data_IF_094097309084
#
_entry.id   IF_094097309084
#
_cell.length_a   1.000
_cell.length_b   1.000
_cell.length_c   1.000
_cell.angle_alpha   90.00
_cell.angle_beta   90.00
_cell.angle_gamma   90.00
#
_symmetry.space_group_name_H-M   'P 1'
#
loop_
_entity.id
_entity.type
_entity.pdbx_description
1 polymer ?
#
# COMPACT_ATOMS: atom_id res chain seq x y z
N UNK A 1 -3.63 12.63 -54.38
CA UNK A 1 -3.44 11.39 -54.05
C UNK A 1 -1.84 11.35 -54.37
N UNK A 2 -1.47 11.78 -54.67
CA UNK A 2 0.62 11.66 -54.12
C UNK A 2 0.54 12.13 -52.68
N UNK A 3 0.01 12.63 -52.25
CA UNK A 3 0.38 13.43 -50.90
C UNK A 3 0.13 12.30 -49.94
N UNK A 4 -0.84 11.22 -49.56
CA UNK A 4 -1.47 10.13 -49.12
C UNK A 4 -0.03 8.90 -48.82
N UNK A 5 0.35 8.96 -50.10
CA UNK A 5 1.82 8.15 -50.56
C UNK A 5 2.72 8.63 -49.78
N UNK A 6 3.38 9.60 -50.29
CA UNK A 6 4.34 10.45 -50.02
C UNK A 6 4.73 11.09 -48.03
N UNK A 7 3.33 10.83 -47.64
CA UNK A 7 3.45 11.06 -46.14
C UNK A 7 3.30 10.18 -45.34
N UNK A 8 2.84 8.72 -45.84
CA UNK A 8 2.37 7.46 -45.20
C UNK A 8 2.83 6.49 -46.15
N UNK A 9 4.18 6.20 -46.52
CA UNK A 9 4.56 5.29 -47.72
C UNK A 9 4.34 4.32 -47.16
N UNK A 10 3.97 3.65 -46.03
CA UNK A 10 3.65 2.43 -45.59
C UNK A 10 2.61 2.20 -45.26
N UNK A 11 1.44 2.84 -45.85
CA UNK A 11 -0.01 2.90 -45.18
C UNK A 11 -0.33 2.21 -46.96
N UNK A 12 -0.66 0.92 -47.32
CA UNK A 12 -1.10 0.70 -49.15
C UNK A 12 -2.10 0.66 -49.05
N UNK A 13 -3.20 0.78 -49.99
CA UNK A 13 -4.67 0.72 -50.26
C UNK A 13 -4.54 -0.72 -50.53
N UNK A 14 -5.64 -2.07 -50.17
CA UNK A 14 -5.66 -3.40 -50.39
C UNK A 14 -6.30 -3.90 -51.50
N UNK A 15 -7.24 -2.81 -51.87
CA UNK A 15 -8.66 -2.87 -52.77
C UNK A 15 -8.22 -2.12 -54.22
N UNK A 16 -9.02 -2.16 -55.03
CA UNK A 16 -8.70 -1.55 -56.42
C UNK A 16 -9.82 -0.36 -56.10
N UNK A 17 -10.74 -0.44 -55.68
CA UNK A 17 -11.48 0.55 -55.30
C UNK A 17 -11.07 1.55 -54.07
N UNK A 18 -10.16 1.40 -53.59
CA UNK A 18 -9.52 2.30 -52.05
C UNK A 18 -10.06 2.23 -51.00
N UNK A 19 -10.76 1.80 -50.82
CA UNK A 19 -12.18 1.19 -49.59
C UNK A 19 -11.51 0.55 -48.43
N UNK A 20 -9.79 -0.33 -48.61
CA UNK A 20 -9.22 -0.75 -47.63
C UNK A 20 -7.81 -0.03 -47.94
N UNK A 21 -7.16 0.53 -46.57
CA UNK A 21 -5.66 0.91 -46.29
C UNK A 21 -5.26 -0.41 -45.22
N UNK A 22 -4.40 -0.68 -45.22
CA UNK A 22 -3.24 -1.35 -44.27
C UNK A 22 -2.23 -1.02 -43.71
N UNK A 23 -1.46 -0.64 -43.20
CA UNK A 23 -0.16 -1.13 -43.18
C UNK A 23 0.92 0.14 -41.96
N UNK A 24 1.48 1.23 -41.99
CA UNK A 24 1.99 1.55 -40.67
C UNK A 24 1.91 3.05 -40.92
N UNK A 25 1.45 3.82 -39.60
CA UNK A 25 1.99 5.30 -39.80
C UNK A 25 2.77 5.50 -39.03
N UNK A 26 4.03 6.52 -39.15
CA UNK A 26 5.37 6.99 -38.70
C UNK A 26 5.03 7.96 -37.68
N UNK A 27 5.54 7.86 -36.50
CA UNK A 27 4.80 9.60 -35.73
C UNK A 27 6.32 9.08 -34.86
N UNK A 28 7.06 10.21 -34.85
CA UNK A 28 8.68 10.17 -34.18
C UNK A 28 9.20 8.35 -33.52
N UNK A 29 9.72 8.51 -35.30
CA UNK A 29 10.45 7.45 -36.06
C UNK A 29 10.04 6.24 -35.24
N UNK A 30 8.77 6.05 -34.86
CA UNK A 30 8.13 4.68 -34.33
C UNK A 30 6.65 4.14 -35.48
N UNK A 31 6.37 3.00 -35.72
CA UNK A 31 5.80 2.73 -36.67
C UNK A 31 4.47 2.47 -35.86
N UNK A 32 3.14 2.32 -36.13
CA UNK A 32 1.90 2.03 -35.53
C UNK A 32 1.30 1.15 -36.49
N UNK A 33 0.90 0.04 -36.11
CA UNK A 33 -0.62 -0.29 -37.28
C UNK A 33 -1.91 -0.01 -37.43
N UNK A 34 -1.90 0.23 -37.94
CA UNK A 34 -3.40 0.58 -38.50
C UNK A 34 -3.64 0.14 -39.86
N UNK A 35 -5.38 -0.12 -39.82
CA UNK A 35 -6.28 -0.89 -41.43
C UNK A 35 -7.28 0.29 -41.18
N UNK A 36 -8.20 0.87 -41.80
CA UNK A 36 -8.90 1.71 -42.47
C UNK A 36 -9.74 1.37 -42.98
N UNK A 37 -11.13 1.08 -42.64
CA UNK A 37 -12.23 0.92 -43.83
C UNK A 37 -13.24 1.90 -44.11
N UNK A 38 -12.77 2.15 -45.63
CA UNK A 38 -14.10 3.23 -45.53
C UNK A 38 -15.57 2.47 -46.24
N UNK A 39 -16.27 2.93 -46.57
CA UNK A 39 -17.63 2.61 -47.03
C UNK A 39 -17.37 2.87 -48.78
N UNK A 40 -18.19 2.38 -49.47
CA UNK A 40 -18.05 2.36 -50.79
C UNK A 40 -18.34 4.00 -51.38
N UNK A 41 -18.47 4.94 -50.64
CA UNK A 41 -19.11 5.92 -51.15
C UNK A 41 -17.94 6.77 -50.43
N UNK A 42 -16.79 6.55 -49.91
CA UNK A 42 -15.51 7.31 -49.54
C UNK A 42 -15.41 8.31 -48.14
N UNK A 43 -16.85 7.69 -47.44
CA UNK A 43 -17.34 8.87 -46.62
C UNK A 43 -16.71 8.78 -45.29
N UNK A 44 -15.94 9.54 -44.57
CA UNK A 44 -14.69 9.15 -43.47
C UNK A 44 -15.94 9.36 -42.24
N UNK A 45 -16.80 9.67 -42.04
CA UNK A 45 -17.94 9.47 -40.92
C UNK A 45 -18.53 8.17 -40.75
N UNK A 46 -18.17 6.88 -41.47
CA UNK A 46 -18.52 6.20 -41.34
C UNK A 46 -17.58 4.98 -41.35
N UNK A 47 -16.18 5.76 -41.43
CA UNK A 47 -14.71 4.80 -41.75
C UNK A 47 -15.08 3.85 -40.42
N UNK A 48 -14.21 2.76 -39.95
CA UNK A 48 -13.95 1.71 -39.15
C UNK A 48 -12.41 1.67 -39.05
N UNK A 49 -11.80 2.16 -38.12
CA UNK A 49 -10.32 2.02 -37.59
C UNK A 49 -10.13 0.73 -36.93
N UNK A 50 -8.84 -0.13 -37.37
CA UNK A 50 -8.87 -1.24 -36.66
C UNK A 50 -7.38 -0.82 -36.54
N UNK A 51 -6.75 -0.52 -35.02
CA UNK A 51 -5.96 -0.21 -34.34
C UNK A 51 -4.81 -1.54 -33.66
N UNK A 52 -3.63 -1.67 -34.14
CA UNK A 52 -2.99 -2.55 -33.02
C UNK A 52 -2.79 -1.97 -31.34
N UNK A 53 -2.67 -3.45 -30.51
CA UNK A 53 -3.11 -2.92 -29.14
C UNK A 53 -1.91 -2.30 -28.88
N UNK A 54 -0.73 -1.60 -29.48
CA UNK A 54 0.16 -0.01 -28.61
C UNK A 54 -0.48 0.84 -29.29
N UNK A 55 -1.05 0.80 -30.65
CA UNK A 55 -1.67 2.02 -31.00
C UNK A 55 -3.08 2.43 -30.28
N UNK A 56 -3.94 1.33 -29.80
CA UNK A 56 -4.85 1.50 -28.71
C UNK A 56 -4.56 1.63 -27.46
N UNK A 57 -3.79 1.75 -27.08
CA UNK A 57 -3.07 1.79 -26.10
C UNK A 57 -2.49 3.32 -25.53
N UNK A 58 -1.80 3.73 -26.48
CA UNK A 58 -1.39 4.82 -26.95
C UNK A 58 -3.06 6.00 -27.23
N UNK A 59 -3.74 5.51 -27.66
CA UNK A 59 -4.78 6.69 -27.48
C UNK A 59 -6.17 6.06 -26.74
N UNK A 60 -5.59 5.55 -25.94
CA UNK A 60 -6.54 5.46 -24.44
C UNK A 60 -6.44 6.69 -23.77
N UNK A 61 -8.15 7.36 -23.60
CA UNK A 61 -8.68 8.29 -23.08
C UNK A 61 -8.64 9.30 -24.30
N UNK A 62 -8.14 8.91 -25.46
CA UNK A 62 -8.06 9.74 -26.26
C UNK A 62 -9.29 9.54 -27.83
N UNK A 63 -9.70 8.60 -27.52
CA UNK A 63 -11.21 7.96 -28.74
C UNK A 63 -11.86 8.98 -29.20
N UNK A 64 -12.76 10.00 -28.02
CA UNK A 64 -13.26 10.54 -28.46
C UNK A 64 -12.90 11.74 -29.41
N UNK A 65 -11.93 12.05 -28.89
CA UNK A 65 -11.16 13.15 -29.75
C UNK A 65 -10.79 12.36 -31.39
N UNK A 66 -10.24 11.25 -31.66
CA UNK A 66 -10.24 10.88 -32.86
C UNK A 66 -11.30 10.80 -33.77
N UNK A 67 -12.61 10.29 -33.08
CA UNK A 67 -13.63 9.93 -33.31
C UNK A 67 -14.04 11.59 -33.91
N UNK A 68 -14.34 12.55 -33.28
CA UNK A 68 -14.30 13.69 -33.63
C UNK A 68 -13.55 14.26 -34.80
N UNK A 69 -11.97 14.01 -34.74
CA UNK A 69 -11.36 14.33 -35.95
C UNK A 69 -12.06 13.56 -36.97
N UNK A 70 -12.32 12.19 -37.20
CA UNK A 70 -12.64 11.20 -37.85
C UNK A 70 -13.68 12.26 -38.50
N UNK A 71 -15.17 12.79 -38.28
CA UNK A 71 -16.42 13.06 -38.63
C UNK A 71 -15.85 14.73 -39.02
N UNK A 72 -14.76 15.36 -38.78
CA UNK A 72 -14.47 16.65 -39.16
C UNK A 72 -13.47 16.78 -40.39
N UNK A 73 -12.99 15.86 -40.84
CA UNK A 73 -12.27 15.72 -41.61
C UNK A 73 -12.56 15.64 -43.28
N UNK A 74 -12.26 16.59 -43.66
CA UNK A 74 -12.29 16.48 -45.06
C UNK A 74 -12.14 15.33 -46.39
N UNK A 75 -10.64 14.99 -45.50
CA UNK A 75 -10.42 13.58 -46.36
C UNK A 75 -9.45 12.76 -45.62
N UNK A 76 -8.98 11.85 -46.33
CA UNK A 76 -8.11 10.48 -45.29
C UNK A 76 -6.65 11.19 -45.30
N UNK A 77 -6.03 11.85 -46.08
CA UNK A 77 -5.01 12.40 -45.60
C UNK A 77 -5.22 13.50 -44.55
N UNK A 78 -5.63 14.34 -44.52
CA UNK A 78 -6.23 15.44 -43.53
C UNK A 78 -6.32 14.50 -42.03
N UNK A 79 -7.30 13.69 -42.07
CA UNK A 79 -7.54 12.63 -41.18
C UNK A 79 -6.28 12.00 -40.12
N UNK A 80 -5.26 11.51 -41.36
CA UNK A 80 -4.44 11.07 -40.91
C UNK A 80 -3.17 11.89 -40.30
N UNK A 81 -3.07 13.37 -40.67
CA UNK A 81 -2.48 14.41 -39.98
C UNK A 81 -2.54 14.40 -38.60
N UNK A 82 -4.11 14.89 -38.69
CA UNK A 82 -5.05 15.18 -37.26
C UNK A 82 -4.83 13.59 -36.19
N UNK A 83 -4.25 12.44 -36.99
CA UNK A 83 -4.13 11.53 -35.78
C UNK A 83 -2.62 11.55 -35.29
N UNK A 84 -1.85 11.51 -36.29
CA UNK A 84 -0.62 12.03 -35.59
C UNK A 84 -0.33 13.02 -34.94
N UNK A 85 -0.90 14.37 -35.08
CA UNK A 85 -1.09 14.89 -33.92
C UNK A 85 -1.51 14.64 -32.86
N UNK A 86 -2.44 14.06 -32.69
CA UNK A 86 -2.91 13.24 -31.55
C UNK A 86 -1.88 12.57 -30.37
N UNK A 87 -1.91 11.47 -31.78
CA UNK A 87 -0.41 10.54 -31.09
C UNK A 87 0.78 11.14 -30.74
N UNK A 88 1.33 11.98 -31.10
CA UNK A 88 2.34 12.81 -30.80
C UNK A 88 2.15 13.27 -30.00
N UNK A 89 0.93 13.69 -29.11
CA UNK A 89 0.22 14.27 -27.76
C UNK A 89 0.82 12.92 -26.48
N UNK A 90 0.04 11.82 -27.22
CA UNK A 90 -0.38 10.90 -26.54
C UNK A 90 1.32 10.56 -26.09
N UNK A 91 2.30 10.52 -26.96
CA UNK A 91 3.62 10.17 -26.47
C UNK A 91 4.24 11.03 -25.51
N UNK A 92 4.03 12.25 -25.84
CA UNK A 92 4.53 13.32 -25.01
C UNK A 92 3.88 13.03 -23.44
N UNK A 93 2.93 13.27 -23.44
CA UNK A 93 2.05 12.92 -22.09
C UNK A 93 2.80 11.28 -21.45
N UNK A 94 2.94 10.25 -22.08
CA UNK A 94 3.77 9.13 -21.45
C UNK A 94 4.78 9.11 -21.85
N UNK A 95 5.55 9.32 -21.21
CA UNK A 95 7.19 9.36 -21.60
C UNK A 95 7.70 7.89 -21.77
N UNK A 96 6.90 7.01 -20.36
CA UNK A 96 7.71 5.72 -20.24
C UNK A 96 7.08 4.52 -21.23
N UNK A 97 5.84 4.97 -22.04
CA UNK A 97 5.51 4.30 -23.51
C UNK A 97 6.76 4.18 -24.43
N UNK A 98 7.94 4.84 -24.02
CA UNK A 98 8.42 5.43 -25.33
C UNK A 98 9.67 4.31 -25.55
N UNK A 99 10.25 3.36 -24.96
CA UNK A 99 11.08 2.27 -25.48
C UNK A 99 10.68 0.73 -25.14
N UNK A 100 10.19 0.22 -26.55
CA UNK A 100 10.45 -1.10 -26.16
C UNK A 100 12.02 -1.68 -26.15
N UNK A 101 11.99 -1.97 -24.72
CA UNK A 101 14.06 -2.53 -24.92
C UNK A 101 14.11 -3.59 -25.69
N UNK A 102 15.63 -3.10 -25.89
CA UNK A 102 16.26 -3.62 -27.38
C UNK A 102 16.73 -5.07 -27.06
N UNK A 103 16.12 -6.22 -27.66
CA UNK A 103 16.03 -7.59 -27.85
C UNK A 103 17.49 -7.71 -27.13
N UNK A 104 18.71 -7.48 -26.53
CA UNK A 104 19.58 -7.42 -25.51
C UNK A 104 19.12 -7.58 -24.13
N UNK A 105 18.22 -6.51 -23.55
CA UNK A 105 17.35 -6.45 -22.34
C UNK A 105 16.74 -8.08 -21.73
N UNK A 106 16.13 -8.59 -23.04
CA UNK A 106 15.37 -9.70 -22.61
C UNK A 106 16.13 -10.94 -22.34
N UNK A 107 17.35 -11.37 -23.32
CA UNK A 107 18.32 -11.93 -22.89
C UNK A 107 19.19 -11.98 -21.70
N UNK A 108 19.22 -11.00 -21.40
CA UNK A 108 20.22 -10.34 -20.30
C UNK A 108 19.50 -10.77 -18.97
N UNK A 109 18.38 -10.56 -19.01
CA UNK A 109 17.02 -10.50 -18.11
C UNK A 109 16.82 -11.90 -17.53
N UNK A 110 16.56 -12.74 -18.89
CA UNK A 110 16.62 -14.15 -18.54
C UNK A 110 17.78 -14.67 -18.23
N UNK A 111 19.05 -14.57 -18.84
CA UNK A 111 20.31 -15.19 -18.01
C UNK A 111 20.55 -14.67 -16.71
N UNK A 112 20.17 -13.31 -16.40
CA UNK A 112 19.97 -13.43 -14.58
C UNK A 112 19.25 -14.32 -13.76
N UNK A 113 17.77 -14.27 -14.59
CA UNK A 113 17.05 -15.33 -13.55
C UNK A 113 17.54 -16.60 -13.81
N UNK A 114 17.88 -17.30 -14.65
CA UNK A 114 18.58 -18.50 -14.72
C UNK A 114 19.48 -18.90 -13.91
N UNK A 115 20.52 -17.80 -13.69
CA UNK A 115 21.53 -17.68 -11.94
C UNK A 115 20.98 -17.79 -11.69
N UNK A 116 19.99 -16.83 -10.46
CA UNK A 116 19.44 -16.72 -9.48
C UNK A 116 17.96 -17.94 -9.09
N UNK A 117 17.56 -18.20 -10.18
CA UNK A 117 16.99 -19.52 -9.61
C UNK A 117 15.23 -18.84 -10.24
N UNK A 118 14.59 -20.15 -11.19
CA UNK A 118 13.40 -19.53 -11.74
C UNK A 118 12.64 -20.06 -10.32
N UNK A 119 12.69 -20.86 -9.54
CA UNK A 119 11.83 -20.87 -8.15
C UNK A 119 11.67 -19.80 -7.25
N UNK A 120 12.74 -18.89 -7.68
CA UNK A 120 12.56 -17.99 -6.46
C UNK A 120 11.23 -16.53 -7.37
N UNK A 121 11.13 -16.83 -8.71
CA UNK A 121 10.61 -16.00 -9.61
C UNK A 121 8.88 -16.16 -8.91
N UNK A 122 8.10 -14.93 -8.39
CA UNK A 122 6.37 -15.14 -8.25
C UNK A 122 5.43 -14.92 -9.36
N UNK A 123 6.05 -13.37 -9.85
CA UNK A 123 5.61 -12.80 -11.33
C UNK A 123 6.54 -11.88 -11.50
N UNK A 124 6.02 -12.02 -12.93
CA UNK A 124 6.96 -11.22 -14.10
C UNK A 124 5.63 -10.29 -14.83
N UNK A 125 5.67 -9.15 -15.67
CA UNK A 125 4.80 -8.66 -16.40
C UNK A 125 4.89 -8.97 -17.32
N UNK A 126 4.18 -8.95 -18.32
CA UNK A 126 4.19 -9.07 -20.12
C UNK A 126 5.40 -7.87 -20.55
N UNK A 127 5.21 -6.66 -20.10
CA UNK A 127 6.19 -5.94 -20.49
C UNK A 127 8.15 -6.45 -19.97
N UNK A 128 8.00 -7.77 -18.58
CA UNK A 128 9.71 -7.62 -18.60
C UNK A 128 10.10 -6.77 -17.76
N UNK A 129 8.98 -5.67 -17.10
CA UNK A 129 9.93 -4.54 -16.21
C UNK A 129 9.26 -4.60 -14.77
N UNK A 130 7.97 -5.52 -14.04
CA UNK A 130 8.04 -5.90 -13.06
C UNK A 130 8.19 -7.21 -12.52
N UNK A 131 9.30 -7.45 -11.89
CA UNK A 131 9.14 -8.45 -10.66
C UNK A 131 8.64 -8.67 -9.50
N UNK A 132 8.17 -9.98 -9.14
CA UNK A 132 8.34 -10.07 -8.08
C UNK A 132 9.07 -11.47 -7.51
N UNK A 133 9.74 -11.22 -6.66
CA UNK A 133 10.81 -12.61 -6.31
C UNK A 133 10.40 -12.78 -4.63
N UNK A 134 10.38 -13.96 -4.85
CA UNK A 134 9.88 -14.59 -2.90
C UNK A 134 11.89 -14.37 -2.36
N UNK A 135 11.63 -14.34 -1.08
CA UNK A 135 13.19 -14.70 -0.51
C UNK A 135 12.59 -14.94 1.03
N UNK A 136 13.36 -16.10 1.69
CA UNK A 136 12.50 -16.28 3.10
C UNK A 136 13.74 -16.08 4.15
N UNK A 137 13.44 -15.38 5.45
CA UNK A 137 14.53 -15.39 6.53
C UNK A 137 15.03 -16.56 7.61
N UNK A 138 15.83 -16.40 8.08
CA UNK A 138 16.36 -17.49 8.92
C UNK A 138 15.65 -18.20 9.34
N UNK A 139 14.20 -17.44 10.08
CA UNK A 139 12.96 -18.15 10.78
C UNK A 139 12.21 -18.57 9.60
N UNK A 140 12.40 -18.97 8.88
CA UNK A 140 11.66 -19.48 7.27
C UNK A 140 10.44 -18.75 7.12
N UNK A 141 9.64 -17.34 7.32
CA UNK A 141 9.43 -16.51 6.83
C UNK A 141 9.37 -16.01 5.46
N UNK A 142 8.55 -16.00 4.63
CA UNK A 142 8.21 -15.88 3.99
C UNK A 142 8.17 -14.44 3.16
N UNK A 143 8.92 -13.57 2.63
CA UNK A 143 9.36 -12.30 2.13
C UNK A 143 9.16 -11.99 0.25
N UNK A 144 8.61 -11.11 0.05
CA UNK A 144 8.47 -10.32 -1.66
C UNK A 144 8.94 -9.29 -1.47
N UNK A 145 10.19 -9.32 -2.37
CA UNK A 145 10.85 -8.54 -3.13
C UNK A 145 9.89 -7.91 -4.52
N UNK A 146 9.62 -6.95 -4.48
CA UNK A 146 8.92 -6.19 -6.21
C UNK A 146 10.14 -5.27 -6.33
N UNK A 147 10.42 -5.33 -7.89
CA UNK A 147 11.49 -5.04 -8.27
C UNK A 147 10.80 -4.18 -9.88
N UNK A 148 10.95 -2.89 -9.90
CA UNK A 148 10.69 -2.49 -11.23
C UNK A 148 11.69 -2.14 -12.20
N UNK A 149 11.85 -2.22 -13.14
CA UNK A 149 13.18 -2.46 -13.95
C UNK A 149 12.77 -0.92 -14.59
N UNK A 150 13.76 0.68 -14.92
CA UNK A 150 13.38 1.72 -15.22
C UNK A 150 13.43 0.97 -16.59
N UNK A 151 13.28 2.48 -18.10
CA UNK A 151 13.70 2.34 -19.49
C UNK A 151 15.14 2.48 -19.99
N UNK A 152 16.09 2.36 -19.08
CA UNK A 152 17.63 2.57 -19.32
C UNK A 152 18.51 1.39 -18.14
N UNK A 153 17.55 0.75 -18.21
CA UNK A 153 18.17 -0.93 -17.20
C UNK A 153 19.10 -1.31 -18.08
N UNK A 154 20.32 -1.69 -17.42
CA UNK A 154 20.75 -1.10 -16.42
C UNK A 154 21.47 -0.19 -15.41
N UNK A 155 22.21 1.01 -16.42
CA UNK A 155 21.97 1.94 -16.26
C UNK A 155 21.89 2.71 -15.57
N UNK A 156 20.01 2.33 -15.33
CA UNK A 156 19.07 3.23 -13.75
C UNK A 156 19.23 2.06 -13.32
N UNK A 157 19.48 2.53 -11.77
CA UNK A 157 18.59 1.70 -10.83
C UNK A 157 17.22 1.25 -10.51
N UNK A 158 17.17 -0.24 -10.61
CA UNK A 158 15.20 -0.60 -10.58
C UNK A 158 14.97 0.12 -8.89
N UNK A 159 13.71 0.46 -9.17
CA UNK A 159 12.59 0.76 -7.72
C UNK A 159 12.28 -0.83 -7.43
N UNK A 160 12.65 -0.56 -5.93
CA UNK A 160 12.56 -2.06 -4.89
C UNK A 160 11.72 -1.79 -3.70
N UNK A 161 10.65 -2.21 -3.64
CA UNK A 161 9.45 -2.39 -2.47
C UNK A 161 9.81 -3.92 -2.48
N UNK A 162 9.71 -3.54 -0.40
CA UNK A 162 9.14 -4.73 0.39
C UNK A 162 8.16 -4.46 1.37
N UNK A 163 7.34 -5.48 1.93
CA UNK A 163 6.56 -5.39 3.37
C UNK A 163 7.85 -5.23 4.13
N UNK A 164 8.52 -3.71 4.88
CA UNK A 164 9.28 -4.05 6.00
C UNK A 164 9.23 -2.57 6.62
N UNK A 165 9.38 -2.56 7.94
CA UNK A 165 9.52 -1.58 8.85
C UNK A 165 10.09 -0.45 8.27
N UNK A 166 11.54 -0.94 8.02
CA UNK A 166 12.38 0.02 7.31
C UNK A 166 12.40 0.26 6.16
N UNK A 167 13.02 1.99 5.82
CA UNK A 167 13.08 1.69 4.05
C UNK A 167 14.12 0.42 3.49
N UNK A 168 13.98 0.19 2.11
CA UNK A 168 14.31 -0.74 1.29
C UNK A 168 15.53 0.28 1.15
N UNK A 169 17.45 0.23 1.57
CA UNK A 169 18.32 0.82 0.74
C UNK A 169 19.14 -0.45 0.32
N UNK A 170 18.88 -0.35 -1.08
CA UNK A 170 19.69 -1.37 -2.25
C UNK A 170 20.65 -0.28 -2.55
N UNK A 171 21.66 -0.79 -2.76
CA UNK A 171 23.04 -0.21 -3.58
C UNK A 171 22.43 -0.67 -4.73
N UNK A 172 22.95 0.32 -6.34
CA UNK A 172 22.69 -0.45 -7.88
C UNK A 172 23.68 0.47 -8.57
N UNK A 173 24.82 -0.74 -8.80
CA UNK A 173 25.24 -0.01 -10.19
C UNK A 173 25.43 -0.36 -11.50
N UNK A 174 25.62 -0.55 -12.78
CA UNK A 174 25.41 -1.00 -13.90
C UNK A 174 25.86 -2.25 -14.21
N UNK A 175 26.49 -2.65 -13.30
CA UNK A 175 26.79 -4.37 -13.27
C UNK A 175 26.76 -4.87 -12.15
N UNK A 176 25.22 -4.62 -11.18
CA UNK A 176 24.58 -5.10 -10.19
C UNK A 176 23.67 -6.40 -11.25
N UNK A 177 23.41 -7.63 -10.64
CA UNK A 177 22.67 -8.53 -11.19
C UNK A 177 21.73 -8.74 -10.12
N UNK A 178 20.55 -9.28 -10.71
CA UNK A 178 19.35 -9.44 -10.35
C UNK A 178 19.88 -10.42 -8.73
N UNK A 179 20.71 -11.57 -8.80
CA UNK A 179 21.38 -12.32 -8.13
C UNK A 179 21.67 -11.32 -6.73
N UNK A 180 22.58 -10.50 -7.01
CA UNK A 180 23.24 -9.53 -5.80
C UNK A 180 22.27 -8.59 -5.29
N UNK A 181 21.07 -8.47 -6.20
CA UNK A 181 20.04 -7.36 -5.42
C UNK A 181 19.16 -8.72 -4.78
N UNK A 182 19.01 -9.67 -5.01
CA UNK A 182 18.42 -10.86 -4.13
C UNK A 182 19.32 -10.88 -2.76
N UNK A 183 20.64 -11.17 -3.02
CA UNK A 183 21.64 -11.00 -1.61
C UNK A 183 21.60 -10.11 -1.12
N UNK A 184 21.57 -8.91 -1.23
CA UNK A 184 21.52 -7.45 -0.65
C UNK A 184 19.78 -7.75 0.09
N UNK A 185 18.88 -8.05 -0.42
CA UNK A 185 17.65 -8.19 0.05
C UNK A 185 17.58 -8.90 1.21
N UNK A 186 18.03 -9.85 1.09
CA UNK A 186 18.55 -11.13 2.25
C UNK A 186 19.44 -10.57 3.32
N UNK A 187 20.08 -9.95 3.17
CA UNK A 187 20.74 -9.28 4.47
C UNK A 187 19.93 -8.23 4.96
N UNK A 188 19.27 -6.99 4.64
CA UNK A 188 17.81 -6.87 5.03
C UNK A 188 17.19 -7.68 5.76
N UNK A 189 16.99 -9.16 5.30
CA UNK A 189 16.07 -9.72 6.40
C UNK A 189 16.52 -10.01 7.32
N UNK A 190 17.70 -10.33 7.43
CA UNK A 190 18.80 -11.01 8.77
C UNK A 190 18.59 -9.75 9.54
N UNK A 191 19.30 -8.54 9.41
CA UNK A 191 19.06 -7.58 10.08
C UNK A 191 17.68 -7.24 11.04
N UNK A 192 16.51 -8.08 10.11
CA UNK A 192 15.18 -7.46 11.19
C UNK A 192 14.53 -8.41 11.10
N UNK A 193 15.16 -9.57 11.64
CA UNK A 193 14.82 -11.34 12.00
C UNK A 193 14.25 -11.32 13.35
N UNK A 194 15.14 -10.74 14.39
CA UNK A 194 15.17 -10.26 15.52
C UNK A 194 13.85 -9.57 15.98
N UNK A 195 13.77 -8.57 15.39
CA UNK A 195 12.43 -8.07 15.25
C UNK A 195 10.50 -8.40 15.15
N UNK A 196 11.19 -9.22 14.00
CA UNK A 196 10.02 -10.16 13.92
C UNK A 196 9.73 -11.60 14.61
N UNK A 197 10.86 -11.84 14.90
CA UNK A 197 10.92 -12.74 16.57
C UNK A 197 10.16 -12.01 17.72
N UNK A 198 10.54 -10.57 17.88
CA UNK A 198 9.69 -9.98 19.04
C UNK A 198 8.48 -10.25 19.02
N UNK A 199 8.26 -9.57 17.93
CA UNK A 199 6.59 -9.97 17.53
C UNK A 199 5.98 -10.90 16.88
N UNK A 200 6.38 -11.89 16.68
CA UNK A 200 5.95 -13.38 16.20
C UNK A 200 5.29 -13.48 17.96
N UNK A 201 6.45 -13.43 18.74
CA UNK A 201 5.96 -13.99 20.20
C UNK A 201 5.35 -13.25 21.23
N UNK A 202 4.92 -11.93 20.92
CA UNK A 202 3.65 -11.59 21.22
C UNK A 202 2.78 -11.51 20.53
N UNK A 203 2.45 -11.79 19.16
CA UNK A 203 1.30 -12.24 18.18
C UNK A 203 0.65 -13.75 19.11
N UNK A 204 1.77 -14.39 19.53
CA UNK A 204 1.41 -16.07 19.57
C UNK A 204 0.83 -15.86 20.68
N UNK A 205 1.55 -15.11 21.81
CA UNK A 205 1.07 -15.48 23.50
C UNK A 205 0.17 -14.13 23.78
N UNK A 206 0.06 -13.37 23.10
CA UNK A 206 -0.86 -12.48 23.96
C UNK A 206 -2.48 -12.15 22.92
N UNK A 207 -3.30 -11.75 23.57
CA UNK A 207 -4.41 -11.35 22.73
C UNK A 207 -3.99 -10.02 21.83
N UNK A 208 -3.80 -10.08 20.88
CA UNK A 208 -3.96 -8.80 19.49
C UNK A 208 -5.36 -8.63 19.39
N UNK A 209 -5.41 -7.13 19.77
CA UNK A 209 -6.75 -6.21 19.26
C UNK A 209 -6.19 -5.67 18.00
N UNK A 210 -5.60 -4.90 18.06
CA UNK A 210 -4.57 -4.36 16.35
C UNK A 210 -3.61 -4.21 16.41
N UNK A 211 -3.01 -4.22 14.94
CA UNK A 211 -3.95 -5.09 13.75
C UNK A 211 -3.96 -6.06 14.10
N UNK A 212 -5.48 -6.09 13.21
CA UNK A 212 -5.82 -7.69 12.91
C UNK A 212 -5.48 -8.66 12.36
N UNK A 213 -4.58 -7.82 11.51
CA UNK A 213 -3.81 -8.66 10.19
C UNK A 213 -2.43 -8.21 10.33
N UNK A 214 -1.26 -8.62 11.03
CA UNK A 214 -0.28 -7.80 11.37
C UNK A 214 0.16 -7.76 9.49
N UNK A 215 0.99 -6.72 9.24
CA UNK A 215 1.77 -6.74 7.82
C UNK A 215 3.17 -6.93 8.56
N UNK A 216 4.11 -6.78 7.69
CA UNK A 216 5.72 -7.33 8.18
C UNK A 216 6.64 -5.74 8.26
N UNK A 217 5.83 -4.65 8.03
CA UNK A 217 6.22 -2.97 8.41
C UNK A 217 5.56 -2.78 9.47
N UNK A 218 4.29 -3.45 10.25
CA UNK A 218 3.91 -3.10 11.11
C UNK A 218 4.86 -3.29 12.40
N UNK A 219 5.30 -1.92 13.09
CA UNK A 219 5.84 -2.31 14.54
C UNK A 219 5.16 -2.02 15.89
N UNK A 220 3.70 -1.82 15.65
CA UNK A 220 3.01 -2.10 16.74
C UNK A 220 2.15 -3.10 16.89
N UNK A 221 1.93 -3.16 17.82
CA UNK A 221 1.00 -4.12 18.91
C UNK A 221 -0.13 -3.58 19.58
N UNK A 222 -1.62 -3.75 19.76
CA UNK A 222 -2.30 -3.23 20.81
C UNK A 222 -2.99 -4.76 21.41
N UNK A 223 -2.31 -4.49 22.63
CA UNK A 223 -2.35 -6.03 23.23
C UNK A 223 -3.80 -5.44 24.51
N UNK A 224 -4.43 -7.05 24.59
CA UNK A 224 -5.69 -6.49 25.74
C UNK A 224 -4.93 -6.86 27.30
N UNK A 225 -5.33 -6.19 28.32
CA UNK A 225 -4.80 -6.27 29.17
C UNK A 225 -6.36 -7.03 29.44
N UNK A 226 -6.91 -6.28 29.99
CA UNK A 226 -8.83 -7.19 30.67
C UNK A 226 -9.65 -5.66 30.80
N UNK A 227 -10.72 -6.17 31.02
CA UNK A 227 -11.77 -4.56 31.65
C UNK A 227 -11.72 -3.67 30.49
N UNK A 228 -11.24 -3.61 29.26
CA UNK A 228 -11.53 -2.23 28.46
C UNK A 228 -10.26 -1.57 28.88
N UNK A 229 -9.33 -2.59 28.99
CA UNK A 229 -7.70 -1.59 29.04
C UNK A 229 -6.93 -2.41 28.70
N UNK A 230 -5.99 -1.73 27.63
CA UNK A 230 -4.96 -2.09 26.61
C UNK A 230 -3.65 -1.92 26.62
N UNK A 231 -2.91 -2.53 26.08
CA UNK A 231 -1.27 -1.46 26.11
C UNK A 231 -1.16 -1.47 24.66
N UNK A 232 -0.87 -0.36 24.13
CA UNK A 232 -0.06 -0.33 22.56
C UNK A 232 1.64 0.24 23.00
N UNK A 233 2.13 -1.36 22.17
CA UNK A 233 3.40 -1.08 22.12
C UNK A 233 3.87 -1.44 21.01
N UNK A 234 5.10 -0.45 20.97
CA UNK A 234 6.16 -0.17 19.45
C UNK A 234 7.02 0.01 19.57
N UNK A 235 7.36 -1.27 18.74
CA UNK A 235 8.62 -1.75 18.20
C UNK A 235 9.78 -0.80 17.99
N UNK A 236 10.94 -0.88 18.53
CA UNK A 236 11.73 -0.04 17.23
C UNK A 236 12.76 -1.66 16.67
N UNK A 237 12.53 -1.51 15.18
CA UNK A 237 12.97 -2.07 14.24
C UNK A 237 14.75 -2.54 14.35
N UNK A 238 15.32 -1.57 14.92
CA UNK A 238 17.18 -1.41 15.03
C UNK A 238 17.57 -1.72 16.48
N UNK A 239 16.20 -1.55 17.10
CA UNK A 239 16.95 -2.00 18.63
C UNK A 239 15.89 -2.58 19.01
N UNK A 240 14.96 -3.92 18.43
CA UNK A 240 13.84 -4.10 18.93
C UNK A 240 13.76 -5.07 20.56
N UNK A 241 15.27 -5.06 21.21
CA UNK A 241 15.15 -5.84 22.36
C UNK A 241 15.09 -4.68 24.09
N UNK A 242 15.04 -3.67 23.09
CA UNK A 242 15.13 -2.19 24.16
C UNK A 242 14.00 -2.34 24.58
N UNK A 243 13.79 -1.79 25.42
CA UNK A 243 12.26 -0.97 26.17
C UNK A 243 11.42 -0.23 24.76
N UNK A 244 10.46 -0.68 24.19
CA UNK A 244 9.59 -0.64 23.48
C UNK A 244 8.73 0.58 23.95
N UNK A 245 8.17 2.00 23.22
CA UNK A 245 7.31 3.16 23.60
C UNK A 245 5.60 2.30 24.19
N UNK A 246 5.51 2.29 25.12
CA UNK A 246 4.67 1.96 25.65
C UNK A 246 3.17 2.91 25.96
N UNK A 247 1.90 3.05 25.62
CA UNK A 247 0.82 3.48 25.66
C UNK A 247 -0.70 2.57 26.32
N UNK A 248 -0.92 2.88 27.42
CA UNK A 248 -1.64 2.22 28.36
C UNK A 248 -3.67 3.32 27.85
N UNK A 249 -4.05 2.54 27.28
CA UNK A 249 -5.45 2.44 26.65
C UNK A 249 -6.52 2.06 27.63
N UNK A 250 -7.38 3.19 28.29
CA UNK A 250 -8.43 2.87 29.07
C UNK A 250 -9.31 3.76 29.90
N UNK A 251 -9.81 2.90 30.96
CA UNK A 251 -10.77 4.50 31.91
C UNK A 251 -9.45 4.44 32.89
N UNK A 252 -9.03 5.78 33.53
CA UNK A 252 -7.98 6.23 34.40
C UNK A 252 -8.33 5.97 35.86
N UNK A 253 -9.79 5.79 36.23
CA UNK A 253 -10.63 5.58 37.52
C UNK A 253 -11.60 4.36 37.31
N UNK A 254 -12.09 3.47 38.19
CA UNK A 254 -12.82 2.37 38.14
C UNK A 254 -12.37 2.27 39.95
N UNK A 255 -13.68 2.30 40.59
CA UNK A 255 -13.80 1.76 42.21
C UNK A 255 -14.16 -0.02 41.84
N UNK A 256 -12.94 -0.73 41.88
CA UNK A 256 -13.65 -2.16 41.15
C UNK A 256 -12.36 -2.80 41.87
N UNK A 257 -12.13 -4.50 42.03
CA UNK A 257 -10.92 -5.11 42.67
C UNK A 257 -10.08 -4.91 41.79
N UNK A 258 -8.85 -4.41 42.44
CA UNK A 258 -7.77 -3.81 42.64
C UNK A 258 -6.33 -3.70 40.92
N UNK A 259 -6.51 -4.70 40.09
CA UNK A 259 -6.13 -5.03 39.63
C UNK A 259 -5.75 -5.01 37.50
N UNK A 260 -6.66 -3.89 37.34
CA UNK A 260 -6.96 -3.79 35.96
C UNK A 260 -6.79 -2.12 35.45
N UNK A 261 -6.04 -1.48 36.41
CA UNK A 261 -6.43 0.10 35.36
C UNK A 261 -5.18 0.43 35.30
N UNK A 262 -5.45 1.85 34.70
CA UNK A 262 -4.60 2.16 33.97
C UNK A 262 -3.37 3.00 34.89
N UNK A 263 -4.11 3.72 35.45
CA UNK A 263 -3.30 4.42 36.45
C UNK A 263 -2.19 3.50 37.42
N UNK A 264 -2.73 2.51 37.95
CA UNK A 264 -2.14 1.50 38.84
C UNK A 264 -0.84 0.95 37.70
N UNK A 265 -1.11 0.50 36.76
CA UNK A 265 -0.30 0.20 35.39
C UNK A 265 0.95 0.99 34.52
N UNK A 266 0.29 2.16 34.83
CA UNK A 266 1.33 3.76 34.48
C UNK A 266 2.09 3.30 35.67
N UNK A 267 1.97 3.72 37.02
CA UNK A 267 2.84 3.73 38.01
C UNK A 267 3.89 2.40 38.42
N UNK A 268 3.52 1.04 37.75
CA UNK A 268 4.23 -0.08 37.86
C UNK A 268 5.07 0.21 36.23
N UNK A 269 5.01 0.58 35.34
CA UNK A 269 5.57 1.01 34.38
C UNK A 269 6.71 1.67 34.90
N UNK A 270 5.91 3.37 35.17
CA UNK A 270 7.45 4.21 35.46
C UNK A 270 8.37 3.29 36.79
N UNK A 271 7.95 2.82 38.21
CA UNK A 271 8.66 2.78 38.68
C UNK A 271 9.69 0.73 38.68
N UNK A 272 8.72 0.31 37.58
CA UNK A 272 9.84 -0.88 37.36
C UNK A 272 10.75 -0.72 36.11
N UNK A 273 10.96 0.37 35.27
CA UNK A 273 11.40 0.25 34.22
C UNK A 273 12.99 -0.02 34.03
N UNK A 274 13.41 0.09 35.58
CA UNK A 274 14.88 -0.10 35.87
C UNK A 274 15.00 -1.70 35.85
N UNK A 275 13.91 -2.72 35.71
CA UNK A 275 14.11 -4.26 35.90
C UNK A 275 14.30 -4.73 34.18
N UNK A 276 13.86 -3.74 33.05
CA UNK A 276 14.21 -4.61 32.00
C UNK A 276 15.65 -4.45 31.70
N UNK A 277 15.56 -6.29 31.51
CA UNK A 277 16.83 -6.90 30.94
C UNK A 277 16.76 -7.26 29.53
N UNK A 278 17.42 -6.44 28.88
CA UNK A 278 17.70 -6.68 27.15
C UNK A 278 17.98 -7.82 27.06
N UNK A 279 18.29 -8.58 27.96
CA UNK A 279 18.57 -10.01 27.37
C UNK A 279 17.40 -11.38 27.70
N UNK A 280 16.45 -10.68 27.93
CA UNK A 280 15.11 -11.52 28.17
C UNK A 280 14.29 -10.65 27.32
N UNK A 281 13.13 -11.80 27.13
CA UNK A 281 12.19 -11.16 25.52
C UNK A 281 11.90 -10.53 25.87
N UNK A 282 10.68 -9.32 25.26
CA UNK A 282 10.19 -7.87 25.41
C UNK A 282 8.69 -8.47 26.07
N UNK A 283 8.42 -9.69 25.33
CA UNK A 283 6.92 -9.62 26.13
C UNK A 283 7.32 -10.49 28.11
N UNK A 284 8.40 -11.44 28.04
CA UNK A 284 8.93 -11.57 29.45
C UNK A 284 9.28 -10.32 30.28
N UNK A 285 9.57 -9.42 29.85
CA UNK A 285 9.97 -8.25 31.01
C UNK A 285 8.86 -7.31 30.47
N UNK A 286 7.73 -6.78 29.83
CA UNK A 286 6.48 -6.86 30.19
C UNK A 286 5.79 -7.26 30.86
N UNK A 287 5.90 -8.55 31.15
CA UNK A 287 4.71 -9.15 32.41
C UNK A 287 5.78 -8.53 33.70
N UNK A 288 6.96 -9.14 33.59
CA UNK A 288 7.61 -8.38 34.81
C UNK A 288 7.52 -6.80 35.49
N UNK A 289 7.56 -6.36 34.62
CA UNK A 289 7.75 -4.43 34.73
C UNK A 289 6.32 -4.33 35.46
N UNK A 290 5.17 -4.67 34.87
CA UNK A 290 3.64 -4.10 34.73
C UNK A 290 2.98 -5.24 35.90
N UNK A 291 3.80 -7.00 36.24
CA UNK A 291 3.48 -7.67 37.03
C UNK A 291 2.19 -8.19 36.76
N UNK A 292 2.27 -8.51 35.43
CA UNK A 292 0.49 -8.56 34.83
C UNK A 292 0.77 -10.42 34.19
N UNK A 293 -0.08 -11.13 34.16
CA UNK A 293 -0.35 -11.93 32.99
C UNK A 293 -1.33 -11.42 31.67
N UNK A 294 -0.83 -11.35 30.58
CA UNK A 294 -1.43 -11.10 29.70
C UNK A 294 -2.56 -12.12 28.97
N UNK A 295 -3.59 -11.82 28.36
CA UNK A 295 -4.94 -12.99 27.91
C UNK A 295 -4.42 -13.16 26.27
N UNK A 296 -4.49 -14.32 26.19
CA UNK A 296 -4.27 -14.66 24.74
C UNK A 296 -5.10 -15.78 24.45
N UNK A 297 -5.03 -16.43 23.40
CA UNK A 297 -6.00 -17.11 22.03
C UNK A 297 -6.25 -18.69 23.42
N UNK A 298 -5.22 -18.72 23.62
CA UNK A 298 -5.21 -20.54 24.73
C UNK A 298 -5.95 -20.02 25.82
N UNK A 299 -6.17 -19.02 26.38
CA UNK A 299 -6.92 -18.65 27.79
C UNK A 299 -8.48 -18.13 27.36
N UNK A 300 -8.32 -17.50 26.74
CA UNK A 300 -9.68 -16.44 26.72
C UNK A 300 -10.40 -16.71 24.79
N UNK A 301 -11.75 -16.67 25.09
CA UNK A 301 -12.45 -16.14 23.76
C UNK A 301 -12.53 -14.88 22.97
N UNK A 302 -12.71 -14.66 21.69
CA UNK A 302 -12.71 -13.44 20.91
C UNK A 302 -13.91 -12.42 21.53
N UNK A 303 -15.10 -12.71 22.28
CA UNK A 303 -16.19 -12.45 23.03
C UNK A 303 -15.62 -11.82 24.10
N UNK A 304 -14.25 -11.98 24.91
CA UNK A 304 -13.99 -11.23 26.11
C UNK A 304 -13.48 -9.43 25.76
N UNK A 305 -13.35 -9.60 24.31
CA UNK A 305 -12.31 -8.56 24.36
C UNK A 305 -13.18 -7.73 23.51
N UNK A 306 -14.17 -8.11 22.91
CA UNK A 306 -14.90 -7.20 21.81
C UNK A 306 -16.30 -6.54 22.10
N UNK A 307 -15.81 -5.46 22.55
CA UNK A 307 -16.79 -4.35 23.07
C UNK A 307 -17.38 -3.60 21.93
N UNK A 308 -18.60 -3.22 21.93
CA UNK A 308 -18.90 -2.39 21.23
C UNK A 308 -19.35 -0.96 21.38
N UNK A 309 -19.06 -0.11 20.45
CA UNK A 309 -19.17 1.41 20.68
C UNK A 309 -20.04 1.89 20.94
N UNK A 310 -20.34 2.31 22.18
CA UNK A 310 -21.58 3.11 22.32
C UNK A 310 -22.59 3.70 22.19
N UNK A 311 -21.86 4.63 20.98
CA UNK A 311 -22.66 5.37 20.03
C UNK A 311 -23.18 4.34 18.95
N UNK A 312 -22.12 3.85 17.78
CA UNK A 312 -22.29 3.18 16.67
C UNK A 312 -22.63 2.09 16.56
N UNK A 313 -22.38 1.59 18.33
CA UNK A 313 -23.19 -0.11 18.45
C UNK A 313 -22.50 -0.85 17.51
N UNK A 314 -21.22 -0.81 17.11
CA UNK A 314 -20.37 -1.77 16.55
C UNK A 314 -18.84 -1.72 17.25
N UNK A 315 -18.34 -2.81 16.96
CA UNK A 315 -16.80 -3.27 17.74
C UNK A 315 -15.94 -2.61 16.78
N UNK A 316 -16.58 -2.78 15.37
CA UNK A 316 -14.96 -2.10 14.44
C UNK A 316 -15.72 -1.12 13.67
N UNK A 317 -15.37 -0.13 13.41
CA UNK A 317 -15.94 1.20 12.58
C UNK A 317 -14.35 1.40 11.87
N UNK A 318 -14.48 0.75 10.50
CA UNK A 318 -13.64 1.09 9.42
C UNK A 318 -12.39 0.01 10.11
N UNK A 319 -10.69 0.12 9.69
CA UNK A 319 -9.63 0.14 10.83
C UNK A 319 -9.73 0.08 12.17
N UNK A 320 -10.49 0.88 13.05
CA UNK A 320 -10.45 1.35 14.31
C UNK A 320 -11.66 0.59 15.19
N UNK A 321 -10.96 0.17 16.21
CA UNK A 321 -11.58 -0.46 17.31
C UNK A 321 -12.29 0.57 18.25
N UNK A 322 -13.08 0.38 19.49
CA UNK A 322 -13.02 1.57 20.47
C UNK A 322 -11.83 1.93 21.39
N UNK A 323 -11.40 3.53 21.73
CA UNK A 323 -10.21 3.30 22.52
C UNK A 323 -10.79 4.31 22.82
N UNK A 324 -11.51 5.01 23.34
CA UNK A 324 -12.11 6.21 24.10
C UNK A 324 -12.82 5.39 25.45
N UNK A 325 -12.58 5.47 26.20
CA UNK A 325 -13.59 4.89 27.67
C UNK A 325 -14.14 6.24 28.53
N UNK A 326 -15.12 5.88 28.99
CA UNK A 326 -15.82 7.09 29.74
C UNK A 326 -15.24 6.77 31.51
N UNK A 327 -14.76 7.76 31.77
CA UNK A 327 -13.97 8.03 32.94
C UNK A 327 -14.44 7.65 34.36
N UNK A 328 -15.96 7.76 34.23
CA UNK A 328 -17.03 7.71 35.52
C UNK A 328 -16.73 6.19 36.12
N UNK A 329 -16.60 5.88 36.96
CA UNK A 329 -16.06 4.48 37.42
C UNK A 329 -17.66 3.44 37.42
N UNK A 330 -18.93 4.05 37.37
CA UNK A 330 -20.67 3.46 37.27
C UNK A 330 -20.46 3.55 35.82
N UNK A 331 -20.01 3.79 34.75
CA UNK A 331 -20.40 3.81 33.31
C UNK A 331 -19.23 3.22 32.64
N UNK A 332 -18.17 3.75 32.55
CA UNK A 332 -17.41 2.59 31.66
C UNK A 332 -17.65 2.32 30.50
N UNK A 333 -18.46 3.19 29.72
CA UNK A 333 -18.69 2.93 28.09
C UNK A 333 -17.61 3.42 27.72
N UNK A 334 -16.96 2.14 26.69
CA UNK A 334 -16.17 2.36 25.59
C UNK A 334 -16.93 3.00 24.40
N UNK A 335 -15.72 4.17 23.50
CA UNK A 335 -16.40 5.01 22.05
C UNK A 335 -15.06 4.41 21.27
N UNK A 336 -15.55 4.68 19.98
CA UNK A 336 -14.41 4.96 19.19
C UNK A 336 -14.32 5.93 19.09
N UNK A 337 -12.89 6.82 18.73
CA UNK A 337 -12.99 8.61 18.94
C UNK A 337 -13.69 9.09 18.17
N UNK A 338 -13.27 8.95 16.38
CA UNK A 338 -14.58 9.17 15.76
C UNK A 338 -15.84 9.32 15.91
N UNK A 339 -16.40 8.60 16.69
CA UNK A 339 -17.81 8.52 17.12
C UNK A 339 -18.21 9.41 18.26
N UNK A 340 -17.23 9.42 19.16
CA UNK A 340 -17.37 10.30 20.40
C UNK A 340 -17.12 11.78 19.88
N UNK A 341 -16.32 11.94 19.07
CA UNK A 341 -15.98 13.24 18.25
C UNK A 341 -16.79 14.01 18.05
N UNK A 342 -17.45 13.54 17.15
CA UNK A 342 -19.04 13.72 16.42
C UNK A 342 -19.96 13.86 17.06
N UNK A 343 -20.08 13.34 18.24
CA UNK A 343 -21.41 12.88 19.17
C UNK A 343 -21.12 14.20 19.96
N UNK A 344 -19.98 14.88 20.49
CA UNK A 344 -19.60 15.96 21.45
C UNK A 344 -19.47 16.92 21.00
N UNK A 345 -18.84 17.25 19.61
CA UNK A 345 -19.14 18.40 18.05
C UNK A 345 -20.73 19.05 18.26
N UNK A 346 -21.63 17.83 17.99
CA UNK A 346 -23.10 18.05 18.05
C UNK A 346 -23.58 18.77 18.94
N UNK A 347 -23.16 18.62 20.52
CA UNK A 347 -23.53 18.69 21.38
C UNK A 347 -23.65 20.33 21.60
N UNK A 348 -24.63 21.62 22.19
CA UNK A 348 -24.77 22.71 22.24
C UNK A 348 -23.58 23.14 23.45
N UNK A 349 -23.91 22.44 24.67
CA UNK A 349 -22.53 22.49 25.90
C UNK A 349 -21.21 22.10 25.31
N UNK A 350 -21.07 21.60 24.19
CA UNK A 350 -19.74 21.09 24.16
C UNK A 350 -18.63 22.31 23.70
N UNK A 351 -17.28 22.05 24.63
CA UNK A 351 -16.29 23.53 24.32
C UNK A 351 -15.23 22.64 23.42
N UNK A 352 -14.33 23.52 22.37
CA UNK A 352 -13.36 23.50 21.96
C UNK A 352 -12.34 23.83 22.16
N UNK A 353 -11.28 23.43 22.28
CA UNK A 353 -9.92 23.78 22.68
C UNK A 353 -8.79 23.38 21.75
N UNK A 354 -8.32 23.65 20.51
CA UNK A 354 -7.13 23.45 20.40
C UNK A 354 -7.94 21.94 19.59
N UNK A 355 -7.18 21.16 19.83
CA UNK A 355 -7.36 19.43 18.89
C UNK A 355 -7.98 19.00 19.79
N UNK A 356 -8.93 18.75 21.19
CA UNK A 356 -9.57 18.46 22.26
C UNK A 356 -10.95 18.84 22.18
N UNK A 357 -11.86 18.51 22.17
CA UNK A 357 -13.12 18.45 22.53
C UNK A 357 -14.12 17.89 23.90
N UNK A 358 -14.90 18.77 24.65
CA UNK A 358 -14.96 18.62 25.98
C UNK A 358 -16.47 18.39 25.86
N UNK A 359 -17.00 17.53 26.31
CA UNK A 359 -18.60 17.47 26.71
C UNK A 359 -19.33 16.44 27.70
N UNK A 360 -19.90 16.47 27.47
CA UNK A 360 -20.74 15.03 28.70
C UNK A 360 -20.60 13.41 27.57
N UNK A 361 -20.58 12.48 28.49
CA UNK A 361 -20.84 11.42 27.95
C UNK A 361 -22.27 11.46 27.64
N UNK A 362 -22.60 10.16 26.76
CA UNK A 362 -23.56 10.03 26.25
C UNK A 362 -24.92 9.56 27.05
N UNK A 363 -23.76 8.27 28.23
CA UNK A 363 -24.57 7.18 28.70
C UNK A 363 -24.70 8.28 30.20
N UNK A 364 -24.14 8.60 30.87
CA UNK A 364 -23.94 8.91 32.58
C UNK A 364 -23.85 10.31 32.57
N UNK A 365 -23.75 11.37 31.64
CA UNK A 365 -23.52 12.86 31.68
C UNK A 365 -22.41 13.25 32.38
N UNK A 366 -21.35 12.69 32.69
CA UNK A 366 -20.31 13.07 33.06
C UNK A 366 -19.42 13.82 32.23
N UNK A 367 -18.52 14.49 32.59
CA UNK A 367 -17.64 15.26 31.82
C UNK A 367 -16.85 14.01 31.22
N UNK A 368 -16.78 14.37 29.59
CA UNK A 368 -15.51 13.46 29.09
C UNK A 368 -14.77 14.22 28.10
N UNK A 369 -13.52 14.05 27.61
CA UNK A 369 -13.37 14.63 26.49
C UNK A 369 -12.35 13.58 25.05
N UNK A 370 -12.48 14.42 24.07
CA UNK A 370 -11.72 13.26 23.21
C UNK A 370 -10.88 14.67 22.13
N UNK A 371 -9.44 13.94 21.92
CA UNK A 371 -8.42 14.71 21.20
C UNK A 371 -8.77 14.07 19.51
N UNK A 372 -8.75 15.07 18.68
CA UNK A 372 -8.85 14.46 17.58
C UNK A 372 -7.19 14.44 17.25
N UNK A 373 -6.91 13.23 16.79
CA UNK A 373 -5.98 12.47 15.95
C UNK A 373 -5.83 13.43 14.70
N UNK A 374 -4.67 14.14 14.23
CA UNK A 374 -4.60 14.72 12.79
C UNK A 374 -4.53 13.38 11.64
N UNK A 375 -5.50 13.09 10.64
CA UNK A 375 -5.38 11.42 9.77
C UNK A 375 -3.73 11.76 9.63
N UNK A 376 -3.48 10.10 10.05
CA UNK A 376 -2.13 9.69 9.39
C UNK A 376 -2.23 9.36 7.75
N UNK A 377 -1.72 10.61 7.58
CA UNK A 377 -1.16 10.47 6.22
C UNK A 377 -0.63 9.44 5.45
#
# INVERSE_FOLDING_TARGET
>A
MESLVKDNPILLPLNSDRTIYDGFITVQERDFRLRIVLPPDHELKRAKLHCSWQLKHLLHGYEPIVKQRLQQSADLVSFLLELKTVLEVGLKSRPECSSIPPPQYYSQLISEMETLGWNKLLFIDTEFRTLRLKAQDSSGRQHILTIKLKSKHPAEGPECSADLPLPLAITWTPQTTLEQLHNQFLLVLESLTEFWDVLDEIDDNTWILEPEKPSRSDTMRRIAIGNNVSIKVEVDPRHPKMLPECCLLGAEHVEMPAQTMVTPLRNKLNSNMHLWNPDSSVLRNLRDVLEIEFPSPATHEKSDFSTECGICYSYRLEAAIPDQVCNDPRCGQPFHQACLYEWLRALPSSRQSFSTVFGECPYCSKPITVKMSAPSS
#
